data_IF_786559411666
#
_entry.id   IF_786559411666
#
_cell.length_a   1.000
_cell.length_b   1.000
_cell.length_c   1.000
_cell.angle_alpha   90.00
_cell.angle_beta   90.00
_cell.angle_gamma   90.00
#
_symmetry.space_group_name_H-M   'P 1'
#
loop_
_entity.id
_entity.type
_entity.pdbx_description
1 polymer ?
#
# COMPACT_ATOMS: atom_id res chain seq x y z
N UNK A 1 37.67 -18.45 -28.34
CA UNK A 1 36.53 -17.01 -28.82
C UNK A 1 35.50 -17.16 -28.29
N UNK A 2 35.29 -16.51 -26.87
CA UNK A 2 33.63 -16.68 -26.43
C UNK A 2 33.47 -15.40 -26.02
N UNK A 3 32.50 -14.79 -26.60
CA UNK A 3 31.51 -13.39 -26.74
C UNK A 3 31.51 -13.28 -24.92
N UNK A 4 31.75 -12.01 -24.52
CA UNK A 4 31.04 -11.50 -23.52
C UNK A 4 30.05 -10.82 -23.87
N UNK A 5 29.08 -11.00 -23.35
CA UNK A 5 27.76 -10.52 -23.26
C UNK A 5 27.73 -9.43 -23.09
N UNK A 6 26.99 -8.29 -23.67
CA UNK A 6 26.94 -7.09 -23.66
C UNK A 6 25.78 -6.65 -22.73
N UNK A 7 26.16 -6.52 -21.42
CA UNK A 7 25.44 -6.06 -20.11
C UNK A 7 25.00 -4.44 -19.97
N UNK A 8 25.64 -4.07 -21.30
CA UNK A 8 25.60 -2.39 -21.17
C UNK A 8 24.24 -2.12 -21.57
N UNK A 9 23.81 -3.08 -22.66
CA UNK A 9 22.61 -2.77 -23.66
C UNK A 9 21.34 -3.18 -22.86
N UNK A 10 21.34 -3.78 -21.75
CA UNK A 10 20.44 -4.51 -20.62
C UNK A 10 20.65 -3.32 -19.91
N UNK A 11 21.02 -2.47 -19.10
CA UNK A 11 20.91 -1.36 -18.32
C UNK A 11 20.50 -0.04 -18.96
N UNK A 12 20.65 0.35 -20.29
CA UNK A 12 19.90 1.51 -21.23
C UNK A 12 18.44 1.44 -21.30
N UNK A 13 17.91 0.01 -21.25
CA UNK A 13 16.94 -0.37 -20.99
C UNK A 13 15.33 -0.11 -19.83
N UNK A 14 16.52 -0.39 -18.92
CA UNK A 14 15.72 0.18 -17.83
C UNK A 14 15.34 1.29 -16.75
N UNK A 15 15.11 2.24 -17.84
CA UNK A 15 15.57 3.63 -17.01
C UNK A 15 13.80 4.23 -17.30
N UNK A 16 12.94 3.41 -18.33
CA UNK A 16 11.72 3.68 -18.26
C UNK A 16 10.82 2.92 -17.16
N UNK A 17 11.25 1.68 -16.87
CA UNK A 17 10.59 1.28 -15.48
C UNK A 17 11.02 1.60 -14.45
N UNK A 18 12.27 2.10 -14.36
CA UNK A 18 12.67 3.27 -13.15
C UNK A 18 11.59 4.22 -12.74
N UNK A 19 11.22 4.83 -13.96
CA UNK A 19 10.86 6.06 -14.10
C UNK A 19 8.77 6.47 -13.39
N UNK A 20 8.37 4.99 -13.79
CA UNK A 20 7.16 4.15 -13.57
C UNK A 20 7.42 4.00 -12.13
N UNK A 21 8.55 3.29 -11.71
CA UNK A 21 8.12 2.75 -10.13
C UNK A 21 8.33 4.06 -9.45
N UNK A 22 8.84 4.87 -9.77
CA UNK A 22 9.46 6.31 -8.88
C UNK A 22 7.97 6.93 -8.74
N UNK A 23 7.31 7.27 -9.93
CA UNK A 23 5.86 8.31 -10.26
C UNK A 23 4.97 7.15 -9.10
N UNK A 24 4.39 5.89 -9.56
CA UNK A 24 3.74 4.94 -8.74
C UNK A 24 4.33 5.46 -7.26
N UNK A 25 5.16 5.17 -6.77
CA UNK A 25 5.76 5.78 -5.40
C UNK A 25 5.43 6.68 -4.83
N UNK A 26 5.44 8.30 -6.12
CA UNK A 26 5.53 9.27 -5.70
C UNK A 26 3.53 9.58 -5.61
N UNK A 27 3.01 8.87 -6.23
CA UNK A 27 1.41 9.26 -6.12
C UNK A 27 1.21 8.46 -5.19
N UNK A 28 1.43 7.43 -4.72
CA UNK A 28 1.20 6.18 -3.57
C UNK A 28 1.20 7.61 -2.19
N UNK A 29 2.47 7.95 -2.03
CA UNK A 29 3.02 8.64 -1.39
C UNK A 29 1.91 9.49 -1.03
N UNK A 30 1.43 11.10 -2.41
CA UNK A 30 0.61 11.68 -1.67
C UNK A 30 -0.63 11.26 -1.50
N UNK A 31 -1.52 9.70 -1.61
CA UNK A 31 -2.46 9.34 -1.02
C UNK A 31 -2.73 9.58 0.43
N UNK A 32 -1.30 8.82 0.92
CA UNK A 32 -0.92 8.74 2.55
C UNK A 32 -0.96 10.08 3.00
N UNK A 33 -0.71 10.89 2.49
CA UNK A 33 -0.72 12.26 2.62
C UNK A 33 -2.10 12.73 2.94
N UNK A 34 -3.13 12.73 1.67
CA UNK A 34 -4.34 13.32 2.15
C UNK A 34 -5.08 12.08 2.76
N UNK A 35 -4.57 10.98 3.26
CA UNK A 35 -5.21 10.15 3.84
C UNK A 35 -4.67 10.27 5.63
N UNK A 36 -3.59 10.87 5.88
CA UNK A 36 -2.83 11.26 7.02
C UNK A 36 -2.42 10.11 7.49
N UNK A 37 -1.78 9.19 7.14
CA UNK A 37 -0.74 7.98 6.94
C UNK A 37 0.35 8.21 6.81
N UNK A 38 1.21 9.22 6.37
CA UNK A 38 2.38 9.36 5.77
C UNK A 38 3.66 8.27 7.06
N UNK A 39 3.04 8.45 8.30
CA UNK A 39 4.59 7.56 8.80
C UNK A 39 4.50 6.37 8.62
N UNK A 40 5.61 6.06 9.59
CA UNK A 40 5.48 4.17 9.23
C UNK A 40 4.64 3.79 10.03
N UNK A 41 3.89 3.97 11.27
CA UNK A 41 2.36 3.32 11.45
C UNK A 41 1.06 3.25 10.70
N UNK A 42 1.52 4.49 9.57
CA UNK A 42 0.23 4.63 8.97
C UNK A 42 -0.20 2.82 8.16
N UNK A 43 0.83 2.52 8.01
CA UNK A 43 -0.14 0.79 7.21
C UNK A 43 -0.76 0.26 8.48
N UNK A 44 -0.52 0.76 9.96
CA UNK A 44 -1.68 0.01 10.97
C UNK A 44 -2.72 1.03 11.56
N UNK A 45 -2.64 2.34 11.11
CA UNK A 45 -3.54 3.28 11.44
C UNK A 45 -4.86 3.32 11.07
N UNK A 46 -5.97 3.25 11.83
CA UNK A 46 -7.63 3.17 11.79
C UNK A 46 -7.76 4.68 11.83
N UNK A 47 -9.47 5.17 11.35
CA UNK A 47 -9.90 6.12 11.04
C UNK A 47 -10.03 6.59 13.07
N UNK A 48 -9.71 7.90 13.06
CA UNK A 48 -9.45 8.65 13.87
C UNK A 48 -8.14 8.32 15.10
N UNK A 49 -7.11 7.91 14.26
CA UNK A 49 -5.87 7.92 14.37
C UNK A 49 -5.65 5.97 15.60
N UNK A 50 -6.44 5.78 16.00
CA UNK A 50 -6.50 4.81 16.32
C UNK A 50 -5.02 3.40 15.87
N UNK A 51 -4.74 2.46 16.53
CA UNK A 51 -3.49 1.61 16.20
C UNK A 51 -3.71 -0.02 16.46
N UNK A 52 -3.91 -0.56 15.10
CA UNK A 52 -4.04 -1.90 15.37
C UNK A 52 -2.67 -2.52 15.44
N UNK A 53 -2.69 -3.84 15.64
CA UNK A 53 -1.50 -4.43 15.93
C UNK A 53 -1.55 -6.14 15.68
N UNK A 54 -2.67 -6.85 14.50
CA UNK A 54 -3.08 -8.16 14.05
C UNK A 54 -2.88 -7.51 12.81
N UNK A 55 -2.13 -8.06 11.73
CA UNK A 55 -1.98 -7.45 10.03
C UNK A 55 -2.84 -9.25 9.34
N UNK A 56 -2.87 -10.44 10.25
CA UNK A 56 -3.75 -11.18 9.59
C UNK A 56 -4.78 -11.08 8.70
N UNK A 57 -5.92 -10.19 8.78
CA UNK A 57 -6.59 -9.46 8.39
C UNK A 57 -6.89 -7.95 8.52
N UNK A 58 -7.70 -7.34 7.83
CA UNK A 58 -8.16 -5.95 8.06
C UNK A 58 -8.99 -5.69 9.35
N UNK A 59 -8.53 -5.02 10.39
CA UNK A 59 -9.57 -5.23 11.92
C UNK A 59 -10.93 -5.20 11.78
N UNK A 60 -11.64 -4.55 10.92
CA UNK A 60 -12.74 -4.26 10.53
C UNK A 60 -13.03 -3.73 11.84
N UNK A 61 -12.69 -2.69 12.52
CA UNK A 61 -13.19 -1.95 13.88
C UNK A 61 -13.85 -0.50 12.85
N UNK A 62 -14.98 -0.56 13.88
CA UNK A 62 -16.03 0.45 14.01
C UNK A 62 -15.33 1.85 14.71
N UNK A 63 -14.89 2.85 13.97
CA UNK A 63 -14.64 4.19 14.83
C UNK A 63 -16.08 5.29 14.41
N UNK A 64 -16.44 6.08 15.05
CA UNK A 64 -16.88 7.48 14.77
C UNK A 64 -16.31 8.27 15.57
N UNK A 65 -16.20 9.76 14.23
CA UNK A 65 -15.57 10.72 14.69
C UNK A 65 -16.61 12.04 13.64
N UNK A 66 -16.89 13.33 14.11
CA UNK A 66 -17.63 13.81 13.87
C UNK A 66 -19.05 13.71 13.37
N UNK A 67 -19.40 12.50 13.28
CA UNK A 67 -20.54 11.86 13.18
C UNK A 67 -20.29 11.12 11.75
N UNK A 68 -19.55 10.74 11.43
CA UNK A 68 -19.09 9.65 10.70
C UNK A 68 -18.66 7.97 11.03
N UNK A 69 -19.51 7.38 10.86
CA UNK A 69 -18.87 5.59 11.09
C UNK A 69 -17.98 5.34 10.07
N UNK A 70 -16.62 4.72 10.31
CA UNK A 70 -16.03 4.28 9.82
C UNK A 70 -15.28 2.88 9.88
N UNK A 71 -14.90 2.14 8.90
CA UNK A 71 -13.48 0.97 9.28
C UNK A 71 -12.56 1.33 8.82
N UNK A 72 -12.61 2.30 8.15
CA UNK A 72 -10.92 2.91 7.47
C UNK A 72 -9.55 2.34 8.33
N UNK A 73 -9.07 1.88 7.85
CA UNK A 73 -7.56 1.27 7.85
C UNK A 73 -6.58 1.22 7.23
N UNK A 74 -5.48 1.35 7.76
CA UNK A 74 -3.97 0.64 6.85
C UNK A 74 -3.40 2.26 5.68
N UNK A 75 -2.50 1.97 5.57
CA UNK A 75 -1.37 3.10 4.91
C UNK A 75 -2.78 4.00 3.76
N UNK A 76 -3.71 3.30 3.16
CA UNK A 76 -4.68 4.12 2.18
C UNK A 76 -6.53 3.94 2.65
N UNK A 77 -6.30 3.85 4.25
CA UNK A 77 -7.61 4.02 5.03
C UNK A 77 -8.48 3.04 3.81
N UNK A 78 -7.93 2.08 3.56
CA UNK A 78 -9.43 0.74 3.02
C UNK A 78 -10.42 0.70 4.13
N UNK A 79 -11.72 0.88 3.53
CA UNK A 79 -13.07 0.26 4.09
C UNK A 79 -12.86 -1.37 3.82
N UNK A 80 -13.35 -2.28 5.02
CA UNK A 80 -13.62 -3.63 5.19
C UNK A 80 -13.88 -3.98 4.24
N UNK A 81 -15.44 -3.50 3.27
CA UNK A 81 -15.99 -4.16 2.26
C UNK A 81 -15.10 -4.10 0.97
N UNK A 82 -14.39 -2.85 1.21
CA UNK A 82 -13.70 -2.68 -0.51
C UNK A 82 -11.73 -3.36 -0.59
N UNK A 83 -11.91 -3.98 1.19
CA UNK A 83 -10.58 -5.05 1.36
C UNK A 83 -11.11 -6.18 1.25
N UNK A 84 -12.07 -6.40 1.48
CA UNK A 84 -12.99 -8.17 1.07
C UNK A 84 -13.13 -8.07 -0.04
N UNK A 85 -13.36 -7.46 -0.77
CA UNK A 85 -13.13 -7.38 -2.56
C UNK A 85 -12.14 -7.92 -3.01
N UNK A 86 -10.98 -7.03 -2.98
CA UNK A 86 -9.76 -6.93 -3.16
C UNK A 86 -9.01 -8.57 -2.58
N UNK A 87 -9.07 -9.15 -1.59
CA UNK A 87 -8.76 -10.02 -0.85
C UNK A 87 -9.78 -11.02 -1.72
N UNK A 88 -10.47 -11.08 -2.11
CA UNK A 88 -10.77 -12.21 -2.55
C UNK A 88 -10.85 -12.19 -4.31
N UNK A 89 -10.51 -11.03 -4.56
CA UNK A 89 -9.92 -10.75 -5.59
C UNK A 89 -8.83 -11.31 -6.60
N UNK A 90 -7.44 -10.91 -5.33
CA UNK A 90 -6.37 -10.98 -5.65
C UNK A 90 -5.85 -11.72 -4.68
N UNK A 91 -6.37 -12.59 -4.35
CA UNK A 91 -6.16 -13.90 -3.00
C UNK A 91 -5.08 -12.90 -1.86
N UNK A 92 -5.36 -12.10 -1.51
CA UNK A 92 -4.63 -11.54 -0.52
C UNK A 92 -4.37 -12.24 1.06
N UNK A 93 -3.24 -12.55 1.40
CA UNK A 93 -3.45 -13.51 2.51
C UNK A 93 -3.59 -13.08 3.57
N UNK A 94 -3.24 -11.63 4.03
CA UNK A 94 -3.43 -10.48 5.22
C UNK A 94 -2.89 -9.45 4.52
N UNK A 95 -3.52 -8.30 5.52
CA UNK A 95 -3.44 -7.06 5.61
C UNK A 95 -1.99 -6.55 5.85
N UNK A 96 -1.10 -6.99 5.48
CA UNK A 96 0.31 -6.73 5.88
C UNK A 96 0.82 -5.39 5.12
N UNK A 97 2.00 -4.71 5.39
CA UNK A 97 2.12 -3.25 4.90
C UNK A 97 2.33 -4.06 3.09
N UNK A 98 2.91 -5.50 2.80
CA UNK A 98 3.31 -5.70 1.42
C UNK A 98 2.32 -5.66 0.73
N UNK A 99 1.33 -6.11 1.29
CA UNK A 99 -0.23 -6.71 0.48
C UNK A 99 -1.03 -5.45 0.51
N UNK A 100 -1.08 -4.02 1.53
CA UNK A 100 -1.49 -2.58 1.32
C UNK A 100 -1.13 -2.09 0.15
N UNK A 101 0.53 -1.67 0.08
CA UNK A 101 1.21 -1.15 -0.82
C UNK A 101 2.51 -2.11 -1.63
N UNK A 102 2.72 -3.01 -2.76
CA UNK A 102 3.32 -3.43 -3.56
C UNK A 102 4.67 -3.22 -4.10
N UNK A 103 4.65 -1.45 -3.75
CA UNK A 103 6.00 -0.70 -4.59
C UNK A 103 6.68 -0.50 -3.50
N UNK A 104 6.32 -0.52 -2.17
CA UNK A 104 7.37 -0.31 -0.93
C UNK A 104 8.75 -1.59 -1.13
#
# INVERSE_FOLDING_TARGET
MAYASNNVLASLIQPNEDIRILRLRAFLRMIRIGEGTIQEDGYRTMFTGVKFTDFSKHPNIRHEANGVVSTAAGAYQFLYGTWRNLQRRYSFPDFSPSNQDPVV
#
